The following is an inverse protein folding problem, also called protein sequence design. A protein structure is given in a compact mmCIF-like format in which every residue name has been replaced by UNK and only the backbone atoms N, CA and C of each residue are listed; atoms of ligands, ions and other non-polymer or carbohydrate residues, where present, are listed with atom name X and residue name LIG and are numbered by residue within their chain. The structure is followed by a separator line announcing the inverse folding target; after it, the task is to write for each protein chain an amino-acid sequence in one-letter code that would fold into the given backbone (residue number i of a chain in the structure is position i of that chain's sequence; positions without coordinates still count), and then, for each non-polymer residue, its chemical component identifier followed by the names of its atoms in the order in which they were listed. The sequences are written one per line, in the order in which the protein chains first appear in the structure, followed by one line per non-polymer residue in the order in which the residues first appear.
data_IF_274430509310
#
_entry.id   IF_274430509310
#
_cell.length_a   1.000
_cell.length_b   1.000
_cell.length_c   1.000
_cell.angle_alpha   90.00
_cell.angle_beta   90.00
_cell.angle_gamma   90.00
#
_symmetry.space_group_name_H-M   'P 1'
#
loop_
_entity.id
_entity.type
_entity.pdbx_description
1 polymer ?
#
# COMPACT_ATOMS: atom_id res chain seq x y z
N UNK A 1 31.30 -56.17 10.81
CA UNK A 1 29.65 -56.21 9.99
C UNK A 1 28.86 -56.23 11.10
N UNK A 2 28.38 -54.60 10.35
CA UNK A 2 26.67 -54.70 10.44
C UNK A 2 25.73 -54.28 11.65
N UNK A 3 25.17 -52.35 12.00
CA UNK A 3 24.47 -52.09 11.23
C UNK A 3 23.52 -51.12 11.90
N UNK A 4 23.40 -49.48 11.38
CA UNK A 4 22.49 -48.52 11.51
C UNK A 4 21.43 -48.53 12.19
N UNK A 5 20.92 -48.16 13.56
CA UNK A 5 19.55 -47.33 13.08
C UNK A 5 19.09 -46.19 14.11
N UNK A 6 19.05 -45.15 14.39
CA UNK A 6 18.03 -44.01 14.93
C UNK A 6 16.78 -44.16 15.62
N UNK A 7 16.67 -43.92 17.16
CA UNK A 7 15.28 -42.78 17.13
C UNK A 7 15.62 -41.55 18.26
N UNK A 8 15.72 -40.50 18.49
CA UNK A 8 14.76 -40.05 19.20
C UNK A 8 15.25 -38.44 18.85
N UNK A 9 14.45 -37.90 17.36
CA UNK A 9 14.49 -36.73 17.50
C UNK A 9 12.54 -35.70 17.23
N UNK A 10 12.25 -35.98 17.97
CA UNK A 10 10.74 -35.95 18.10
C UNK A 10 10.46 -34.66 18.88
N UNK A 11 11.38 -33.46 19.13
CA UNK A 11 10.75 -32.34 20.37
C UNK A 11 11.24 -31.01 19.78
N UNK A 12 11.78 -31.08 18.51
CA UNK A 12 12.16 -28.98 18.31
C UNK A 12 11.64 -29.13 17.23
N UNK A 13 10.51 -29.01 16.89
CA UNK A 13 9.54 -28.88 15.73
C UNK A 13 8.52 -28.01 15.57
N UNK A 14 7.88 -27.83 17.30
CA UNK A 14 7.10 -26.81 17.13
C UNK A 14 6.85 -25.27 17.45
N UNK A 15 8.35 -24.99 17.77
CA UNK A 15 8.37 -23.89 18.23
C UNK A 15 9.09 -22.81 16.35
N UNK A 16 9.21 -23.65 15.76
CA UNK A 16 9.12 -22.77 14.44
C UNK A 16 7.68 -21.98 13.63
N UNK A 17 7.06 -22.81 14.06
CA UNK A 17 5.92 -22.56 13.20
C UNK A 17 5.57 -21.51 14.04
N UNK A 18 5.13 -21.09 15.03
CA UNK A 18 4.85 -20.29 15.74
C UNK A 18 5.57 -18.83 15.52
N UNK A 19 7.08 -18.92 14.99
CA UNK A 19 7.87 -18.17 14.45
C UNK A 19 7.78 -17.36 12.80
N UNK A 20 7.43 -18.48 12.31
CA UNK A 20 7.01 -18.31 10.78
C UNK A 20 5.82 -17.46 11.11
N UNK A 21 4.39 -17.91 11.47
CA UNK A 21 3.53 -17.24 11.39
C UNK A 21 3.07 -15.91 11.90
N UNK A 22 3.99 -15.45 12.19
CA UNK A 22 4.11 -13.64 13.23
C UNK A 22 4.89 -12.98 12.03
N UNK A 23 5.97 -13.61 11.63
CA UNK A 23 6.43 -13.06 10.46
C UNK A 23 5.91 -13.14 9.39
N UNK A 24 5.13 -13.59 8.71
CA UNK A 24 3.96 -13.41 7.60
C UNK A 24 2.91 -12.13 7.70
N UNK A 25 2.44 -12.03 8.86
CA UNK A 25 1.70 -10.74 9.56
C UNK A 25 2.02 -9.25 9.83
N UNK A 26 3.65 -9.32 9.79
CA UNK A 26 4.20 -8.45 10.19
C UNK A 26 4.38 -7.22 8.43
N UNK A 27 3.89 -8.20 7.09
CA UNK A 27 4.49 -8.01 5.98
C UNK A 27 3.46 -7.06 5.59
N UNK A 28 2.44 -7.63 5.99
CA UNK A 28 1.47 -6.01 5.62
C UNK A 28 0.81 -4.73 6.03
N UNK A 29 1.11 -4.57 7.37
CA UNK A 29 1.32 -3.45 7.77
C UNK A 29 2.37 -2.09 6.91
N UNK A 30 3.32 -3.07 6.91
CA UNK A 30 4.53 -2.57 6.16
C UNK A 30 4.77 -2.30 5.02
N UNK A 31 3.68 -2.96 4.09
CA UNK A 31 4.02 -2.97 2.49
C UNK A 31 3.08 -1.66 1.95
N UNK A 32 1.68 -2.14 3.13
CA UNK A 32 0.60 -0.30 3.19
C UNK A 32 1.28 0.75 3.10
N UNK A 33 2.11 0.77 4.04
CA UNK A 33 3.33 1.56 4.52
C UNK A 33 4.31 2.34 3.53
N UNK A 34 4.79 1.42 2.94
CA UNK A 34 5.27 1.80 1.88
C UNK A 34 4.74 2.18 0.53
N UNK A 35 3.63 1.53 0.47
CA UNK A 35 2.60 2.66 -0.68
C UNK A 35 2.31 3.75 -0.46
N UNK A 36 1.49 3.73 1.05
CA UNK A 36 1.36 5.44 1.56
C UNK A 36 2.21 6.31 1.16
N UNK A 37 3.72 6.23 1.89
CA UNK A 37 4.78 6.92 1.45
C UNK A 37 5.21 7.26 0.37
N UNK A 38 5.25 6.57 -0.40
CA UNK A 38 5.53 6.82 -2.00
C UNK A 38 4.10 7.73 -2.56
N UNK A 39 3.31 7.21 -2.90
CA UNK A 39 2.05 8.18 -3.16
C UNK A 39 2.28 9.86 -2.37
N UNK A 40 2.67 9.71 -1.21
CA UNK A 40 2.84 11.11 -0.35
C UNK A 40 3.92 11.54 -1.25
N UNK A 41 4.95 11.14 -1.29
CA UNK A 41 6.18 11.77 -1.83
C UNK A 41 5.92 12.26 -3.25
N UNK A 42 5.22 11.85 -4.04
CA UNK A 42 5.02 12.16 -4.86
C UNK A 42 4.01 13.27 -5.43
N UNK A 43 2.44 13.28 -4.56
CA UNK A 43 1.86 14.23 -4.12
C UNK A 43 2.55 15.42 -4.08
N UNK A 44 3.96 14.92 -2.99
CA UNK A 44 4.06 16.55 -2.08
C UNK A 44 5.55 17.05 -3.15
N UNK A 45 5.36 16.62 -4.21
CA UNK A 45 6.86 17.05 -5.15
C UNK A 45 6.34 17.45 -5.95
N UNK A 46 4.84 16.95 -6.86
CA UNK A 46 4.37 17.49 -7.94
C UNK A 46 3.15 18.75 -7.59
N UNK A 47 2.96 18.76 -6.17
CA UNK A 47 1.70 19.75 -5.24
C UNK A 47 2.27 20.22 -4.10
N UNK A 48 3.79 20.99 -3.55
CA UNK A 48 4.04 21.25 -2.59
C UNK A 48 3.27 22.24 -1.64
N UNK A 49 2.04 22.78 -2.23
CA UNK A 49 1.52 23.76 -1.49
C UNK A 49 0.29 23.12 -0.98
N UNK A 50 -0.29 21.97 -1.37
CA UNK A 50 -1.06 20.83 -1.09
C UNK A 50 -0.61 19.96 0.72
N UNK A 51 -1.19 20.40 1.29
CA UNK A 51 -1.06 19.44 2.35
C UNK A 51 -2.39 19.06 2.44
N UNK A 52 -1.69 17.43 2.08
CA UNK A 52 -2.64 16.06 2.09
C UNK A 52 -2.68 15.28 3.22
N UNK A 53 -2.21 15.81 3.79
CA UNK A 53 -2.03 14.99 5.20
C UNK A 53 -3.26 15.68 6.60
N UNK A 54 -3.52 17.23 5.87
CA UNK A 54 -4.35 17.57 7.17
C UNK A 54 -5.81 17.34 6.86
N UNK A 55 -5.90 16.60 6.31
CA UNK A 55 -7.68 16.22 5.97
C UNK A 55 -7.85 14.35 5.37
N UNK A 56 -8.50 13.77 5.75
CA UNK A 56 -9.32 12.37 5.09
C UNK A 56 -10.59 12.47 4.09
N UNK A 57 -10.51 14.03 3.68
CA UNK A 57 -11.88 14.21 3.13
C UNK A 57 -11.37 15.22 2.04
N UNK A 58 -10.19 15.35 1.84
CA UNK A 58 -9.76 15.99 0.40
C UNK A 58 -10.51 16.77 -0.69
N UNK A 59 -11.12 16.04 -0.82
CA UNK A 59 -12.31 16.66 -1.67
C UNK A 59 -13.51 16.94 -1.43
N UNK A 60 -14.38 16.45 -0.64
CA UNK A 60 -15.46 16.93 -0.10
C UNK A 60 -15.29 18.22 0.60
N UNK A 61 -14.05 18.17 1.86
CA UNK A 61 -13.54 19.87 1.85
C UNK A 61 -13.36 20.64 0.43
N UNK A 62 -13.19 20.30 -0.50
CA UNK A 62 -12.80 21.64 -1.59
C UNK A 62 -11.31 21.90 -1.77
N UNK A 63 -10.29 20.88 -0.82
CA UNK A 63 -8.69 21.05 -1.52
C UNK A 63 -8.59 20.54 -2.26
N UNK A 64 -8.80 19.61 -2.92
CA UNK A 64 -8.99 18.98 -3.99
C UNK A 64 -9.76 20.20 -5.11
N UNK A 65 -9.33 20.92 -6.00
CA UNK A 65 -10.21 21.11 -7.10
C UNK A 65 -10.23 19.62 -8.35
N UNK A 66 -10.70 20.08 -9.10
CA UNK A 66 -10.94 19.12 -10.52
C UNK A 66 -9.99 19.25 -11.61
N UNK A 67 -9.36 20.57 -11.42
CA UNK A 67 -7.80 20.67 -12.14
C UNK A 67 -6.95 20.22 -11.32
N UNK A 68 -6.40 19.81 -10.09
CA UNK A 68 -5.67 18.90 -9.36
C UNK A 68 -5.84 18.08 -9.70
N UNK A 69 -7.13 17.62 -8.91
CA UNK A 69 -7.85 15.77 -9.16
C UNK A 69 -7.14 15.49 -10.89
N UNK A 70 -7.54 16.13 -11.85
CA UNK A 70 -7.18 15.14 -12.95
C UNK A 70 -5.30 15.32 -13.56
N UNK A 71 -4.64 16.37 -12.16
CA UNK A 71 -3.51 15.94 -12.26
C UNK A 71 -2.89 15.13 -11.77
N UNK A 72 -3.65 14.90 -10.78
CA UNK A 72 -3.00 13.79 -9.22
C UNK A 72 -3.66 12.29 -9.98
N UNK A 73 -4.37 12.10 -11.09
CA UNK A 73 -4.77 11.00 -12.33
C UNK A 73 -3.75 10.68 -13.05
N UNK A 74 -3.48 11.91 -13.40
CA UNK A 74 -2.33 11.78 -14.56
C UNK A 74 -0.80 11.33 -13.99
N UNK A 75 -0.42 12.39 -12.87
CA UNK A 75 0.90 11.92 -11.91
C UNK A 75 0.59 9.78 -11.82
N UNK A 76 -0.43 9.70 -11.21
CA UNK A 76 -0.37 8.56 -10.14
C UNK A 76 0.10 7.45 -11.67
N UNK A 77 -0.93 8.08 -12.48
CA UNK A 77 -0.88 6.90 -13.52
C UNK A 77 0.78 6.39 -14.65
N UNK A 78 1.42 7.43 -14.63
CA UNK A 78 2.88 7.86 -15.14
C UNK A 78 3.56 7.35 -14.14
N UNK A 79 3.66 7.21 -12.97
CA UNK A 79 4.28 7.10 -11.94
C UNK A 79 4.53 5.37 -11.65
N UNK A 80 3.52 5.20 -11.63
CA UNK A 80 3.07 3.86 -11.24
C UNK A 80 3.07 2.66 -12.20
N UNK A 81 2.63 3.73 -13.57
CA UNK A 81 2.28 2.36 -14.75
C UNK A 81 1.05 2.07 -14.78
N UNK A 82 -0.03 2.58 -14.31
CA UNK A 82 -1.07 2.38 -13.94
C UNK A 82 -2.16 2.90 -15.25
N UNK A 83 -3.52 2.27 -15.62
CA UNK A 83 -4.47 3.02 -16.20
C UNK A 83 -5.51 3.07 -14.87
N UNK A 84 -6.26 4.10 -14.42
CA UNK A 84 -7.51 4.41 -13.64
C UNK A 84 -8.51 4.47 -14.28
N UNK A 85 -9.29 3.35 -14.31
CA UNK A 85 -10.88 4.13 -15.16
C UNK A 85 -11.38 4.62 -14.55
N UNK A 86 -12.75 5.60 -15.26
CA UNK A 86 -13.48 6.06 -14.95
C UNK A 86 -14.54 5.44 -13.58
N UNK A 87 -15.05 4.81 -13.34
CA UNK A 87 -15.27 3.93 -12.16
C UNK A 87 -14.35 4.36 -10.98
N UNK A 88 -13.16 4.28 -11.07
CA UNK A 88 -12.49 4.43 -10.18
C UNK A 88 -11.81 5.96 -9.57
N UNK A 89 -12.46 7.04 -10.71
CA UNK A 89 -12.64 8.16 -10.09
C UNK A 89 -13.78 8.83 -9.89
N UNK A 90 -13.35 8.49 -7.92
CA UNK A 90 -14.75 8.98 -6.94
C UNK A 90 -13.84 9.38 -5.98
N UNK A 91 -14.66 10.16 -5.48
CA UNK A 91 -14.06 10.59 -3.88
C UNK A 91 -13.59 9.73 -3.06
N UNK A 92 -14.36 8.99 -2.70
CA UNK A 92 -13.74 7.55 -2.35
C UNK A 92 -12.36 7.18 -2.23
N UNK A 93 -11.82 6.80 -3.10
CA UNK A 93 -10.14 7.09 -3.66
C UNK A 93 -9.38 8.15 -4.04
N UNK A 94 -9.81 9.66 -3.37
CA UNK A 94 -8.89 10.73 -3.60
C UNK A 94 -9.08 11.42 -2.50
N UNK A 95 -10.52 11.30 -1.88
CA UNK A 95 -10.49 11.59 -0.26
C UNK A 95 -9.00 11.95 0.52
N UNK A 96 -8.09 10.78 0.69
CA UNK A 96 -7.05 10.49 1.59
C UNK A 96 -5.92 10.08 0.69
N UNK A 97 -4.44 10.02 1.22
CA UNK A 97 -3.51 9.50 0.54
C UNK A 97 -3.78 7.93 1.03
N UNK A 98 -4.49 7.27 1.87
CA UNK A 98 -4.31 6.02 1.99
C UNK A 98 -5.23 5.16 0.60
N UNK A 99 -6.78 6.28 0.67
CA UNK A 99 -7.17 5.81 -0.26
C UNK A 99 -6.37 5.59 -1.69
N UNK A 100 -6.00 6.50 -2.09
CA UNK A 100 -5.10 6.32 -2.83
C UNK A 100 -3.95 5.49 -3.70
N UNK A 101 -3.24 5.28 -1.87
CA UNK A 101 -2.15 3.87 -2.18
C UNK A 101 -3.02 3.12 -2.20
N UNK A 102 -4.25 2.48 -1.69
CA UNK A 102 -5.08 1.57 -1.96
C UNK A 102 -5.60 1.08 -3.04
N UNK A 103 -6.03 2.22 -3.80
CA UNK A 103 -6.25 2.32 -5.45
C UNK A 103 -5.21 1.65 -6.24
N UNK A 104 -4.22 2.40 -5.60
CA UNK A 104 -2.89 2.27 -6.63
C UNK A 104 -2.65 0.67 -6.26
N UNK A 105 -2.63 0.26 -5.52
CA UNK A 105 -2.29 -1.26 -5.34
C UNK A 105 -3.05 -1.94 -5.48
N UNK A 106 -4.18 -1.80 -5.71
CA UNK A 106 -5.69 -2.43 -6.41
C UNK A 106 -5.00 -2.56 -8.11
N UNK A 107 -5.16 -1.69 -8.60
CA UNK A 107 -4.43 -1.44 -10.21
C UNK A 107 -3.28 -2.11 -10.23
N UNK A 108 -2.38 -2.06 -9.69
CA UNK A 108 -0.79 -2.84 -10.50
C UNK A 108 -0.89 -4.00 -10.53
N UNK A 109 -1.79 -5.10 -9.95
CA UNK A 109 -2.07 -6.30 -9.20
C UNK A 109 -2.55 -7.01 -10.66
#
# INVERSE_FOLDING_TARGET
MRGKSISCFCLHFKKCYSIIRKKLYRNSRERRKIMYNKVLALLQEEYPEIDFTSSDELVDEGILDSLTLTGIIAALSMEFDIEIPYDEIIEENFNSVEAMAEMVERLQA
#
